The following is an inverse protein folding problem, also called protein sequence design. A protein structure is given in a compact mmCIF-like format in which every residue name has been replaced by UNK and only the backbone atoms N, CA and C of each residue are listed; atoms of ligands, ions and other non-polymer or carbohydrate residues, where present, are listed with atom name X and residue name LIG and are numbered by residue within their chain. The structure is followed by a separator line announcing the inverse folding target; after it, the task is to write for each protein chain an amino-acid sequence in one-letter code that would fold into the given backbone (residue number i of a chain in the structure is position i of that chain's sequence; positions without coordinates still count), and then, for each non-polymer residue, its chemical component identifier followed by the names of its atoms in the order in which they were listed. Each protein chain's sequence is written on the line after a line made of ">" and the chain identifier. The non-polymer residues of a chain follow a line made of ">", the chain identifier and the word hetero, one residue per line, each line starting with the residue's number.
data_IF_409380951101
#
_entry.id   IF_409380951101
#
_cell.length_a   1.000
_cell.length_b   1.000
_cell.length_c   1.000
_cell.angle_alpha   90.00
_cell.angle_beta   90.00
_cell.angle_gamma   90.00
#
_symmetry.space_group_name_H-M   'P 1'
#
loop_
_entity.id
_entity.type
_entity.pdbx_description
1 polymer ?
#
# COMPACT_ATOMS: atom_id res chain seq x y z
N UNK A 1 7.05 6.33 -2.50
CA UNK A 1 7.06 4.85 -2.05
C UNK A 1 7.62 4.85 -0.39
N UNK A 2 8.53 6.11 0.27
CA UNK A 2 8.81 5.73 1.72
C UNK A 2 7.78 6.43 2.65
N UNK A 3 6.97 7.83 2.11
CA UNK A 3 5.37 8.24 3.05
C UNK A 3 4.24 7.48 2.99
N UNK A 4 4.49 6.64 1.58
CA UNK A 4 3.40 5.56 1.12
C UNK A 4 3.62 4.50 2.50
N UNK A 5 4.47 4.06 3.03
CA UNK A 5 5.12 3.10 3.77
C UNK A 5 4.58 3.72 5.65
N UNK A 6 5.42 4.60 5.47
CA UNK A 6 5.26 5.19 6.81
C UNK A 6 3.61 5.94 7.08
N UNK A 7 2.63 5.81 6.51
CA UNK A 7 1.79 6.39 6.19
C UNK A 7 0.41 5.43 6.36
N UNK A 8 0.91 4.00 6.32
CA UNK A 8 -0.07 2.87 6.04
C UNK A 8 0.52 1.48 7.31
N UNK A 9 1.71 1.51 7.85
CA UNK A 9 2.44 0.75 8.18
C UNK A 9 3.26 1.62 9.47
N UNK A 10 3.33 2.36 9.70
CA UNK A 10 4.17 3.26 10.91
C UNK A 10 5.43 3.35 10.76
N UNK A 11 6.62 3.38 11.57
CA UNK A 11 7.87 2.70 11.87
C UNK A 11 8.22 1.69 12.41
N UNK A 12 7.50 0.78 10.81
CA UNK A 12 8.39 -0.23 10.69
C UNK A 12 9.99 -0.39 10.71
N UNK A 13 10.38 -0.58 11.66
CA UNK A 13 11.89 -1.08 11.80
C UNK A 13 12.72 -1.59 10.20
N UNK A 14 13.96 -0.97 9.75
CA UNK A 14 13.88 -1.76 9.10
C UNK A 14 14.53 -3.07 8.50
N UNK A 15 14.40 -3.73 9.69
CA UNK A 15 14.24 -5.56 9.60
C UNK A 15 13.29 -6.13 8.45
N UNK A 16 12.09 -5.41 8.34
CA UNK A 16 10.58 -5.79 7.23
C UNK A 16 10.81 -4.92 6.46
N UNK A 17 11.73 -5.53 5.06
CA UNK A 17 11.23 -5.04 3.98
C UNK A 17 10.39 -5.88 3.28
N UNK A 18 8.99 -5.12 2.75
CA UNK A 18 8.02 -5.62 2.33
C UNK A 18 8.17 -6.13 0.77
N UNK A 19 7.69 -6.68 0.38
CA UNK A 19 7.84 -7.29 -1.01
C UNK A 19 6.46 -6.78 -1.86
N UNK A 20 5.84 -6.53 -1.25
CA UNK A 20 4.59 -5.95 -1.75
C UNK A 20 3.43 -5.15 -1.15
N UNK A 21 2.40 -4.54 -1.62
CA UNK A 21 1.78 -3.47 -0.93
C UNK A 21 0.39 -3.10 -1.77
N UNK A 22 -1.29 -3.64 -0.93
CA UNK A 22 -2.30 -3.85 -1.62
C UNK A 22 -3.13 -2.77 -0.80
N UNK A 23 -3.73 -2.00 -1.87
CA UNK A 23 -4.28 -0.87 -1.30
C UNK A 23 -5.80 -1.01 -1.88
N UNK A 24 -6.80 -0.55 -0.81
CA UNK A 24 -8.13 -1.08 -0.97
C UNK A 24 -8.97 0.15 -0.75
N UNK A 25 -9.14 0.86 -2.04
CA UNK A 25 -9.89 2.42 -1.75
C UNK A 25 -11.51 2.11 -1.75
N UNK A 26 -12.32 2.08 -1.11
CA UNK A 26 -13.76 2.07 -1.00
C UNK A 26 -14.21 3.68 -0.79
N UNK A 27 -15.12 3.77 -1.40
CA UNK A 27 -15.63 5.53 -1.66
C UNK A 27 -17.04 5.06 -2.04
N UNK A 28 -17.80 5.84 -1.34
CA UNK A 28 -19.56 5.94 -1.75
C UNK A 28 -19.77 6.98 -2.38
N UNK A 29 -20.51 7.04 -3.43
CA UNK A 29 -21.43 7.85 -4.07
C UNK A 29 -22.89 7.42 -4.13
N UNK A 30 -23.42 8.60 -3.19
CA UNK A 30 -24.71 8.22 -2.75
C UNK A 30 -25.19 6.81 -2.58
N UNK A 31 -25.72 6.12 -3.16
CA UNK A 31 -26.31 4.62 -2.48
C UNK A 31 -25.05 3.24 -3.40
N UNK A 32 -24.26 3.89 -4.20
CA UNK A 32 -23.56 3.02 -4.98
C UNK A 32 -22.13 3.45 -4.38
N UNK A 33 -21.61 2.08 -3.32
CA UNK A 33 -20.21 1.80 -3.27
C UNK A 33 -19.14 1.10 -4.21
N UNK A 34 -18.36 1.91 -4.44
CA UNK A 34 -16.93 1.59 -5.51
C UNK A 34 -15.61 1.10 -4.76
N UNK A 35 -15.20 -0.03 -5.11
CA UNK A 35 -14.20 -0.27 -4.45
C UNK A 35 -13.09 -0.49 -5.82
N UNK A 36 -11.90 0.06 -5.60
CA UNK A 36 -11.09 0.18 -6.43
C UNK A 36 -9.59 -0.68 -5.32
N UNK A 37 -9.02 -1.83 -6.41
CA UNK A 37 -8.13 -2.46 -5.70
C UNK A 37 -6.34 -1.82 -6.51
N UNK A 38 -5.53 -1.74 -6.07
CA UNK A 38 -4.44 -1.65 -6.61
C UNK A 38 -3.43 -2.39 -5.77
N UNK A 39 -2.57 -3.29 -6.59
CA UNK A 39 -1.42 -4.23 -5.89
C UNK A 39 0.08 -3.93 -6.52
N UNK A 40 0.96 -3.62 -5.55
CA UNK A 40 2.30 -2.86 -6.18
C UNK A 40 3.36 -3.61 -5.72
N UNK A 41 4.39 -4.13 -6.30
CA UNK A 41 4.80 -5.36 -6.16
C UNK A 41 6.54 -3.96 -6.10
N UNK A 42 7.46 -4.57 -5.23
CA UNK A 42 8.27 -3.99 -5.00
C UNK A 42 9.51 -4.50 -5.56
N UNK A 43 10.26 -4.60 -6.53
CA UNK A 43 11.51 -5.25 -6.67
C UNK A 43 13.02 -4.46 -5.92
N UNK A 44 13.04 -5.43 -4.97
CA UNK A 44 14.36 -5.42 -4.23
C UNK A 44 15.46 -5.99 -4.95
N UNK A 45 15.91 -5.17 -6.24
CA UNK A 45 16.96 -5.49 -6.68
C UNK A 45 18.14 -4.34 -6.08
N UNK A 46 18.61 -5.44 -4.93
CA UNK A 46 19.74 -5.37 -4.25
C UNK A 46 20.89 -5.33 -5.10
N UNK A 47 21.40 -4.00 -5.83
CA UNK A 47 22.47 -3.58 -6.66
C UNK A 47 23.22 -2.99 -5.50
#
# INVERSE_FOLDING_TARGET
>A
LGELYTNFLGDVGPAVRPTSVKIAITKQFGIRVITLLWLSYFNDTAE
#
